data_IF_975423798411
#
_entry.id   IF_975423798411
#
_cell.length_a   1.000
_cell.length_b   1.000
_cell.length_c   1.000
_cell.angle_alpha   90.00
_cell.angle_beta   90.00
_cell.angle_gamma   90.00
#
_symmetry.space_group_name_H-M   'P 1'
#
loop_
_entity.id
_entity.type
_entity.pdbx_description
1 polymer ?
#
# COMPACT_ATOMS: atom_id res chain seq x y z
N UNK A 1 -2.99 -27.49 -20.85
CA UNK A 1 -2.61 -27.90 -19.52
C UNK A 1 -4.14 -28.30 -18.40
N UNK A 2 -3.51 -29.84 -18.07
CA UNK A 2 -4.17 -30.50 -17.39
C UNK A 2 -4.07 -30.14 -15.91
N UNK A 3 -5.30 -29.22 -15.45
CA UNK A 3 -5.95 -29.31 -13.86
C UNK A 3 -5.21 -30.30 -12.94
N UNK A 4 -4.64 -30.93 -12.36
CA UNK A 4 -4.23 -31.87 -11.52
C UNK A 4 -4.91 -31.55 -10.36
N UNK A 5 -6.05 -32.55 -10.00
CA UNK A 5 -6.68 -31.96 -8.71
C UNK A 5 -6.26 -31.94 -7.69
N UNK A 6 -6.08 -31.24 -6.65
CA UNK A 6 -5.32 -31.27 -5.26
C UNK A 6 -6.26 -32.00 -4.50
N UNK A 7 -5.68 -33.13 -3.93
CA UNK A 7 -6.23 -33.61 -2.67
C UNK A 7 -6.32 -33.22 -1.48
N UNK A 8 -5.34 -32.33 -1.29
CA UNK A 8 -4.71 -31.78 0.03
C UNK A 8 -5.80 -30.96 0.90
N UNK A 9 -5.47 -30.36 1.70
CA UNK A 9 -6.47 -29.77 2.76
C UNK A 9 -6.89 -28.04 1.85
N UNK A 10 -7.20 -27.25 1.98
CA UNK A 10 -8.09 -26.46 1.10
C UNK A 10 -8.03 -25.55 2.42
N UNK A 11 -7.62 -23.98 2.08
CA UNK A 11 -7.93 -23.15 2.99
C UNK A 11 -9.35 -22.68 3.93
N UNK A 12 -9.07 -22.92 4.72
CA UNK A 12 -10.62 -22.37 5.77
C UNK A 12 -10.74 -20.84 6.15
N UNK A 13 -9.86 -20.20 5.99
CA UNK A 13 -9.76 -18.95 6.54
C UNK A 13 -10.61 -18.15 5.75
N UNK A 14 -11.59 -16.87 6.17
CA UNK A 14 -12.59 -16.34 5.65
C UNK A 14 -12.87 -15.58 4.15
N UNK A 15 -11.52 -15.20 4.08
CA UNK A 15 -10.84 -14.43 3.18
C UNK A 15 -10.59 -15.49 2.10
N UNK A 16 -9.76 -16.51 2.18
CA UNK A 16 -9.68 -17.83 0.99
C UNK A 16 -10.02 -18.61 1.16
N UNK A 17 -11.18 -19.11 1.71
CA UNK A 17 -11.92 -20.29 1.85
C UNK A 17 -11.88 -21.24 0.58
N UNK A 18 -11.33 -22.46 0.84
CA UNK A 18 -11.66 -23.36 -0.37
C UNK A 18 -10.61 -23.11 -1.69
N UNK A 19 -9.29 -22.21 -1.56
CA UNK A 19 -8.40 -21.77 -2.26
C UNK A 19 -7.02 -22.47 -1.86
N UNK A 20 -6.08 -23.16 -2.55
CA UNK A 20 -4.66 -23.62 -2.60
C UNK A 20 -4.31 -23.19 -1.19
N UNK A 21 -3.28 -24.08 -0.45
CA UNK A 21 -2.39 -23.43 0.73
C UNK A 21 -1.18 -22.33 -0.12
N UNK A 22 -1.05 -21.47 0.33
CA UNK A 22 -0.20 -20.75 -0.13
C UNK A 22 1.03 -20.73 -0.65
N UNK A 23 1.59 -21.82 -0.29
CA UNK A 23 3.20 -23.01 -0.98
C UNK A 23 2.55 -23.93 -1.85
N UNK A 24 1.71 -24.35 -1.63
CA UNK A 24 1.15 -25.11 -2.60
C UNK A 24 0.68 -24.68 -4.10
N UNK A 25 0.30 -23.15 -3.78
CA UNK A 25 0.00 -22.48 -4.79
C UNK A 25 1.06 -22.17 -5.84
N UNK A 26 2.49 -21.34 -4.97
CA UNK A 26 3.60 -21.07 -5.51
C UNK A 26 4.26 -22.71 -6.17
N UNK A 27 4.01 -23.98 -5.33
CA UNK A 27 4.60 -24.84 -6.13
C UNK A 27 4.44 -25.03 -7.77
N UNK A 28 3.02 -25.12 -7.80
CA UNK A 28 2.14 -25.02 -8.77
C UNK A 28 2.37 -23.74 -9.98
N UNK A 29 2.61 -22.71 -9.53
CA UNK A 29 2.85 -21.45 -10.53
C UNK A 29 3.99 -21.55 -10.86
N UNK A 30 5.09 -21.91 -10.17
CA UNK A 30 6.36 -21.58 -10.72
C UNK A 30 6.87 -23.47 -11.50
N UNK A 31 5.37 -24.42 -11.26
CA UNK A 31 6.14 -25.72 -12.25
C UNK A 31 5.54 -24.68 -13.42
N UNK A 32 4.11 -24.38 -13.57
CA UNK A 32 3.86 -23.57 -14.79
C UNK A 32 4.54 -23.08 -15.46
N UNK A 33 4.86 -22.25 -14.43
CA UNK A 33 5.95 -21.38 -14.93
C UNK A 33 7.49 -22.01 -16.19
N UNK A 34 7.80 -22.46 -15.82
CA UNK A 34 8.69 -23.51 -16.11
C UNK A 34 8.96 -24.47 -17.19
N UNK A 35 7.38 -24.99 -17.05
CA UNK A 35 6.30 -25.55 -18.44
C UNK A 35 6.63 -25.03 -19.56
N UNK A 36 6.26 -22.93 -19.44
CA UNK A 36 5.60 -22.49 -20.24
C UNK A 36 7.25 -22.00 -20.97
N UNK A 37 8.15 -21.90 -19.72
CA UNK A 37 9.27 -21.30 -20.66
C UNK A 37 10.30 -22.46 -20.87
N UNK A 38 9.97 -23.52 -20.89
CA UNK A 38 10.79 -24.54 -21.67
C UNK A 38 10.18 -25.01 -22.83
N UNK A 39 8.92 -23.99 -22.85
CA UNK A 39 8.36 -24.21 -24.53
C UNK A 39 8.06 -23.09 -25.37
N UNK A 40 8.85 -21.68 -24.86
CA UNK A 40 9.01 -20.62 -25.52
C UNK A 40 10.07 -20.45 -26.02
N UNK A 41 10.24 -20.23 -27.25
CA UNK A 41 11.32 -19.27 -27.97
C UNK A 41 12.35 -18.17 -26.65
N UNK A 42 13.16 -18.23 -26.40
CA UNK A 42 14.20 -17.03 -25.91
C UNK A 42 13.77 -15.70 -25.86
N UNK A 43 13.46 -15.20 -27.08
CA UNK A 43 12.80 -14.16 -27.17
C UNK A 43 11.21 -13.95 -27.14
N UNK A 44 10.34 -14.70 -26.63
CA UNK A 44 9.42 -14.14 -26.22
C UNK A 44 8.94 -13.55 -24.88
N UNK A 45 8.03 -12.84 -24.99
CA UNK A 45 7.68 -12.14 -23.73
C UNK A 45 6.81 -12.70 -22.75
N UNK A 46 7.24 -13.31 -21.74
CA UNK A 46 6.20 -14.30 -20.57
C UNK A 46 5.11 -13.37 -19.65
N UNK A 47 3.69 -13.31 -20.35
CA UNK A 47 2.86 -12.49 -19.18
C UNK A 47 2.25 -13.42 -18.68
N UNK A 48 2.02 -13.11 -17.27
CA UNK A 48 1.20 -13.90 -16.60
C UNK A 48 0.30 -13.20 -16.17
N UNK A 49 -1.47 -13.18 -16.25
CA UNK A 49 -2.43 -12.91 -15.54
C UNK A 49 -2.89 -13.16 -15.12
N UNK A 50 -3.21 -12.87 -14.10
CA UNK A 50 -3.97 -13.30 -12.55
C UNK A 50 -5.17 -12.69 -12.35
N UNK A 51 -6.20 -13.76 -12.41
CA UNK A 51 -7.54 -13.58 -12.56
C UNK A 51 -8.17 -12.34 -11.09
N UNK A 52 -7.38 -12.52 -10.18
CA UNK A 52 -7.76 -11.96 -8.17
C UNK A 52 -6.83 -11.57 -7.97
N UNK A 53 -6.93 -10.59 -7.23
CA UNK A 53 -6.00 -9.44 -6.31
C UNK A 53 -5.23 -10.73 -5.69
N UNK A 54 -6.16 -11.51 -4.85
CA UNK A 54 -5.45 -12.34 -3.80
C UNK A 54 -4.63 -13.25 -4.44
N UNK A 55 -4.71 -14.12 -5.64
CA UNK A 55 -3.42 -14.77 -6.24
C UNK A 55 -2.52 -13.90 -6.37
N UNK A 56 -2.50 -13.11 -6.88
CA UNK A 56 -1.13 -11.97 -7.34
C UNK A 56 -0.88 -11.33 -5.78
N UNK A 57 -1.39 -11.23 -4.48
CA UNK A 57 -0.75 -10.56 -3.03
C UNK A 57 0.28 -12.02 -2.88
N UNK A 58 -0.57 -13.12 -2.76
CA UNK A 58 0.11 -14.66 -2.62
C UNK A 58 1.19 -14.45 -3.09
N UNK A 59 1.02 -14.67 -4.77
CA UNK A 59 2.84 -14.53 -5.40
C UNK A 59 3.55 -13.56 -4.94
N UNK A 60 3.59 -11.96 -4.93
CA UNK A 60 4.25 -11.38 -4.71
C UNK A 60 4.71 -11.18 -3.01
N UNK A 61 4.17 -12.08 -2.21
CA UNK A 61 4.28 -11.83 -0.60
C UNK A 61 3.74 -10.75 0.02
N UNK A 62 2.48 -10.33 -0.14
CA UNK A 62 2.08 -8.80 0.53
C UNK A 62 0.78 -9.58 0.53
N UNK A 63 0.61 -10.37 0.88
CA UNK A 63 -0.75 -11.59 1.10
C UNK A 63 -1.10 -11.06 2.31
N UNK A 64 0.14 -10.45 3.31
CA UNK A 64 -0.19 -10.32 4.64
C UNK A 64 -1.19 -8.93 4.52
N UNK A 65 -0.58 -7.99 3.92
CA UNK A 65 -1.10 -6.53 3.55
C UNK A 65 -2.56 -6.65 3.13
N UNK A 66 -2.85 -7.66 2.66
CA UNK A 66 -4.47 -7.48 1.91
C UNK A 66 -5.50 -8.57 2.62
N UNK A 67 -4.56 -8.91 3.66
CA UNK A 67 -5.25 -9.27 4.95
C UNK A 67 -5.89 -8.11 5.85
N UNK A 68 -4.54 -7.55 6.06
CA UNK A 68 -5.15 -6.39 6.95
C UNK A 68 -5.79 -5.16 6.09
N UNK A 69 -5.68 -4.85 4.90
CA UNK A 69 -6.88 -4.36 4.08
C UNK A 69 -7.93 -4.46 3.66
N UNK A 70 -8.25 -5.86 3.80
CA UNK A 70 -9.69 -6.86 3.17
C UNK A 70 -10.80 -6.70 4.59
N UNK A 71 -10.37 -6.30 5.59
CA UNK A 71 -11.40 -5.82 6.24
C UNK A 71 -12.16 -4.50 6.38
N UNK A 72 -11.63 -3.40 5.57
CA UNK A 72 -11.61 -2.60 5.20
C UNK A 72 -12.14 -1.82 4.04
N UNK A 73 -11.19 -2.51 2.99
CA UNK A 73 -11.26 -2.34 1.32
C UNK A 73 -12.36 -2.97 0.74
N UNK A 74 -13.29 -3.80 1.42
CA UNK A 74 -14.45 -4.45 0.64
C UNK A 74 -15.38 -3.30 0.15
N UNK A 75 -15.10 -2.37 0.70
CA UNK A 75 -15.77 -1.16 0.14
C UNK A 75 -15.14 0.01 -0.86
N UNK A 76 -13.51 -0.63 -1.34
CA UNK A 76 -12.68 0.55 -1.79
C UNK A 76 -12.55 2.04 -1.00
N UNK A 77 -13.10 1.93 0.34
CA UNK A 77 -12.67 3.43 0.94
C UNK A 77 -12.31 3.33 2.00
N UNK A 78 -11.11 2.95 2.37
CA UNK A 78 -10.27 2.96 3.53
C UNK A 78 -9.53 4.20 3.49
N UNK A 79 -10.21 5.41 4.35
CA UNK A 79 -10.20 6.76 4.02
C UNK A 79 -8.13 7.04 4.22
N UNK A 80 -7.59 6.00 5.40
CA UNK A 80 -6.09 6.17 5.21
C UNK A 80 -5.26 5.59 4.10
N UNK A 81 -6.36 4.59 3.65
CA UNK A 81 -5.34 4.20 2.03
C UNK A 81 -5.37 5.22 0.83
N UNK A 82 -6.55 5.55 0.58
CA UNK A 82 -7.24 6.72 -0.29
C UNK A 82 -5.78 7.90 0.22
N UNK A 83 -5.74 8.58 1.14
CA UNK A 83 -5.00 9.35 1.77
C UNK A 83 -3.69 8.91 1.44
N UNK A 84 -3.22 7.84 1.83
CA UNK A 84 -2.08 7.50 1.11
C UNK A 84 -1.62 7.64 -0.63
N UNK A 85 -2.27 7.17 -0.84
CA UNK A 85 -2.79 6.58 -2.45
C UNK A 85 -2.85 8.19 -2.98
N UNK A 86 -3.93 8.78 -2.99
CA UNK A 86 -4.34 9.76 -3.78
C UNK A 86 -3.53 11.35 -2.86
N UNK A 87 -3.21 11.46 -1.89
CA UNK A 87 -1.72 12.52 -1.08
C UNK A 87 -0.92 12.12 -1.19
N UNK A 88 -0.60 11.48 -0.05
CA UNK A 88 1.31 11.13 0.41
C UNK A 88 1.99 11.00 -0.98
N UNK A 89 1.55 9.85 -1.31
CA UNK A 89 2.31 9.30 -2.84
C UNK A 89 2.96 9.88 -4.08
N UNK A 90 1.73 10.68 -4.43
CA UNK A 90 1.59 11.85 -5.31
C UNK A 90 2.78 13.03 -5.10
N UNK A 91 2.24 13.37 -3.67
CA UNK A 91 3.24 14.57 -3.15
C UNK A 91 4.55 13.98 -2.92
N UNK A 92 5.11 12.80 -1.79
CA UNK A 92 6.31 12.11 -2.62
C UNK A 92 6.79 11.99 -3.84
N UNK A 93 6.39 11.82 -5.31
CA UNK A 93 6.74 11.49 -6.39
C UNK A 93 6.95 12.82 -6.36
N UNK A 94 6.23 13.99 -6.76
CA UNK A 94 6.34 15.20 -7.09
C UNK A 94 7.63 15.94 -6.23
N UNK A 95 8.25 15.56 -5.32
CA UNK A 95 9.53 16.61 -4.36
C UNK A 95 10.88 15.48 -5.22
N UNK A 96 10.06 13.77 -5.23
CA UNK A 96 11.51 13.71 -6.10
C UNK A 96 11.58 14.33 -7.30
N UNK A 97 10.63 14.20 -8.12
CA UNK A 97 11.20 14.63 -9.38
C UNK A 97 11.04 15.99 -9.68
N UNK A 98 10.71 16.69 -8.55
CA UNK A 98 11.12 18.24 -8.69
C UNK A 98 9.50 18.46 -9.63
N UNK A 99 8.59 18.06 -9.39
CA UNK A 99 7.15 18.10 -10.21
C UNK A 99 6.62 19.01 -9.58
N UNK A 100 6.67 20.14 -9.68
CA UNK A 100 5.97 21.58 -8.78
C UNK A 100 4.59 21.70 -9.62
N UNK A 101 4.15 21.52 -10.66
CA UNK A 101 2.78 21.41 -10.95
C UNK A 101 1.96 20.27 -10.50
N UNK A 102 2.48 19.15 -10.26
CA UNK A 102 1.77 17.90 -9.52
C UNK A 102 1.96 17.94 -8.05
N UNK A 103 2.74 19.18 -7.43
CA UNK A 103 3.16 18.81 -6.03
C UNK A 103 1.58 19.98 -5.67
N UNK A 104 0.97 20.83 -6.32
CA UNK A 104 -0.11 22.06 -6.57
C UNK A 104 -0.97 21.66 -6.72
N UNK A 105 -1.35 20.61 -7.51
CA UNK A 105 -2.36 19.82 -7.95
C UNK A 105 -2.75 19.07 -7.15
N UNK A 106 -1.80 18.30 -6.60
CA UNK A 106 -2.26 17.42 -5.18
C UNK A 106 -2.70 18.15 -3.99
N UNK A 107 -1.87 19.31 -3.80
CA UNK A 107 -2.50 20.11 -2.78
C UNK A 107 -3.62 20.78 -3.38
N UNK A 108 -4.13 21.32 -4.28
CA UNK A 108 -5.47 21.99 -4.30
C UNK A 108 -4.98 23.42 -4.53
N UNK A 109 -3.62 23.59 -4.28
CA UNK A 109 -3.07 25.15 -4.48
C UNK A 109 -2.95 25.62 -5.52
N UNK A 110 -4.21 27.01 -5.77
CA UNK A 110 -3.98 27.90 -7.31
C UNK A 110 -2.64 28.57 -7.22
N UNK A 111 -1.92 29.28 -6.26
CA UNK A 111 -0.80 29.72 -6.55
C UNK A 111 0.33 29.48 -5.61
N UNK A 112 1.38 29.67 -5.85
CA UNK A 112 2.63 28.91 -5.83
C UNK A 112 3.38 29.88 -4.35
N UNK A 113 2.98 29.26 -3.23
CA UNK A 113 3.09 29.79 -1.80
C UNK A 113 4.88 30.00 -1.19
N UNK A 114 5.49 29.17 -2.12
CA UNK A 114 7.21 29.19 -2.04
C UNK A 114 7.71 30.32 -2.59
N UNK A 115 7.65 31.24 -1.85
CA UNK A 115 8.58 32.67 -3.07
C UNK A 115 9.84 32.47 -1.77
N UNK A 116 9.75 32.22 -0.54
CA UNK A 116 11.14 32.72 0.07
C UNK A 116 11.47 31.21 0.58
N UNK A 117 13.18 32.03 1.17
CA UNK A 117 14.10 30.79 1.10
C UNK A 117 13.64 30.17 2.43
N UNK A 118 13.16 30.30 3.81
CA UNK A 118 12.60 29.47 4.81
C UNK A 118 11.75 28.78 4.49
N UNK A 119 10.71 28.90 3.44
CA UNK A 119 9.77 28.11 2.81
C UNK A 119 10.26 26.50 2.19
N UNK A 120 11.33 27.00 1.21
CA UNK A 120 12.05 26.43 0.64
C UNK A 120 12.72 25.10 1.98
N UNK A 121 12.94 25.78 2.65
CA UNK A 121 13.53 25.03 3.52
C UNK A 121 12.98 24.11 4.27
N UNK A 122 11.80 24.51 4.71
CA UNK A 122 11.38 23.42 5.52
C UNK A 122 10.29 22.57 4.53
N UNK A 123 9.97 22.62 2.93
CA UNK A 123 9.79 21.49 2.14
C UNK A 123 11.04 20.64 1.99
N UNK A 124 12.08 20.96 1.94
CA UNK A 124 12.99 19.78 2.12
C UNK A 124 13.82 19.34 3.24
N UNK A 125 13.81 20.11 4.06
CA UNK A 125 13.56 19.00 5.47
C UNK A 125 12.53 18.32 5.38
N UNK A 126 10.67 18.73 5.16
CA UNK A 126 9.90 17.69 5.20
C UNK A 126 10.07 16.52 3.95
N UNK A 127 10.61 16.61 2.64
CA UNK A 127 11.23 15.77 1.78
C UNK A 127 11.38 14.63 2.86
N UNK A 128 12.86 14.74 3.08
CA UNK A 128 14.16 14.17 3.53
C UNK A 128 13.18 13.33 4.99
N UNK A 129 12.39 14.07 5.83
CA UNK A 129 11.53 13.18 6.92
C UNK A 129 10.90 12.57 6.33
N UNK A 130 10.23 12.61 5.82
CA UNK A 130 8.95 11.54 4.82
C UNK A 130 9.61 10.65 3.90
N UNK A 131 11.00 10.99 3.98
CA UNK A 131 12.08 9.78 3.01
C UNK A 131 12.10 8.32 4.32
N UNK A 132 12.59 9.25 5.33
CA UNK A 132 12.73 8.30 6.51
C UNK A 132 11.78 7.47 6.61
N UNK A 133 10.89 8.21 7.25
CA UNK A 133 9.24 7.58 7.31
C UNK A 133 8.80 6.74 6.65
N UNK A 134 8.50 7.05 5.26
CA UNK A 134 8.25 5.69 4.03
C UNK A 134 9.20 4.94 4.62
N UNK A 135 10.10 4.41 5.28
CA UNK A 135 11.09 3.08 5.27
C UNK A 135 10.82 2.42 6.36
N UNK A 136 9.74 2.69 7.42
CA UNK A 136 9.34 2.53 8.68
C UNK A 136 7.21 2.18 8.48
N UNK A 137 6.75 2.51 9.69
CA UNK A 137 5.49 2.31 9.51
C UNK A 137 4.51 3.53 8.89
N UNK A 138 3.30 2.82 8.45
CA UNK A 138 2.33 4.07 7.97
C UNK A 138 2.16 5.52 9.06
N UNK A 139 1.91 5.09 10.41
CA UNK A 139 2.04 6.18 11.33
C UNK A 139 3.10 7.34 11.91
N UNK A 140 4.51 6.77 11.24
CA UNK A 140 5.22 7.21 11.35
C UNK A 140 5.60 8.59 10.07
N UNK A 141 4.80 7.69 9.01
CA UNK A 141 4.40 9.10 7.82
C UNK A 141 3.49 9.97 8.31
N UNK A 142 2.64 9.22 8.65
CA UNK A 142 0.99 10.52 9.55
C UNK A 142 1.92 11.52 10.83
N UNK A 143 2.60 11.10 11.23
CA UNK A 143 3.15 11.82 12.18
C UNK A 143 4.17 13.01 11.74
N UNK A 144 4.53 12.99 10.89
CA UNK A 144 5.75 13.49 9.71
C UNK A 144 4.63 15.07 9.06
N UNK A 145 3.77 14.20 8.94
CA UNK A 145 2.78 14.74 8.35
C UNK A 145 1.93 15.92 9.17
N UNK A 146 1.51 15.70 10.42
CA UNK A 146 1.21 16.08 11.94
C UNK A 146 2.14 17.47 12.20
N UNK A 147 3.56 17.08 11.91
CA UNK A 147 4.45 17.84 12.79
C UNK A 147 4.71 18.92 12.08
N UNK A 148 5.17 18.88 10.44
CA UNK A 148 5.15 19.17 9.87
C UNK A 148 3.84 20.28 9.47
N UNK A 149 2.72 19.63 9.38
CA UNK A 149 1.43 20.92 8.34
C UNK A 149 1.40 21.31 7.43
N UNK A 150 2.26 20.59 6.41
CA UNK A 150 2.93 21.37 4.76
C UNK A 150 1.90 20.31 3.97
N UNK A 151 1.27 19.36 4.50
CA UNK A 151 0.26 18.51 3.95
C UNK A 151 -1.29 18.84 4.77
N UNK A 152 -2.25 19.27 4.26
CA UNK A 152 -3.41 19.10 5.44
C UNK A 152 -3.80 17.73 5.29
N UNK A 153 -3.98 17.39 6.60
CA UNK A 153 -4.52 16.27 7.36
C UNK A 153 -6.09 16.33 7.58
N UNK A 154 -6.92 15.43 6.49
CA UNK A 154 -8.22 16.02 6.68
C UNK A 154 -8.76 15.37 8.24
N UNK A 155 -9.67 16.01 8.65
CA UNK A 155 -10.76 16.20 9.75
C UNK A 155 -11.40 14.67 9.94
N UNK A 156 -11.45 14.28 9.14
CA UNK A 156 -12.36 13.02 9.38
C UNK A 156 -10.99 12.00 9.82
N UNK A 157 -9.82 11.52 9.29
CA UNK A 157 -8.37 10.99 9.46
C UNK A 157 -8.05 11.49 10.83
N UNK A 158 -8.05 12.79 10.82
CA UNK A 158 -7.57 13.17 12.69
C UNK A 158 -8.16 12.43 13.77
N UNK A 159 -9.68 13.02 13.06
CA UNK A 159 -10.38 12.11 14.76
C UNK A 159 -10.49 10.81 14.37
N UNK A 160 -10.09 9.72 13.81
CA UNK A 160 -9.89 8.59 13.70
C UNK A 160 -8.06 8.17 14.51
N UNK A 161 -7.21 9.34 14.25
CA UNK A 161 -5.95 8.53 14.69
C UNK A 161 -5.80 9.09 15.73
N UNK A 162 -6.87 10.07 16.60
CA UNK A 162 -7.01 10.47 17.76
C UNK A 162 -7.86 9.48 18.49
N UNK A 163 -8.42 8.88 18.17
CA UNK A 163 -9.73 7.44 18.33
C UNK A 163 -8.53 6.53 18.68
N UNK A 164 -8.02 5.86 17.75
CA UNK A 164 -7.16 4.80 17.87
C UNK A 164 -5.69 5.29 18.96
N UNK A 165 -5.40 6.47 19.70
CA UNK A 165 -4.42 6.53 20.54
C UNK A 165 -5.07 6.31 21.54
N UNK A 166 -6.61 6.49 21.76
CA UNK A 166 -7.34 6.61 23.19
C UNK A 166 -7.90 5.44 23.03
N UNK A 167 -8.53 4.33 22.41
CA UNK A 167 -8.96 3.11 21.79
C UNK A 167 -8.43 2.11 23.19
N UNK A 168 -8.87 1.70 23.60
CA UNK A 168 -8.31 0.26 24.51
C UNK A 168 -9.50 -0.81 23.75
N UNK A 169 -9.02 -1.87 23.17
CA UNK A 169 -10.30 -3.17 22.90
C UNK A 169 -10.16 -3.31 21.13
N UNK A 170 -10.79 -4.25 20.73
CA UNK A 170 -10.93 -5.21 19.41
C UNK A 170 -11.15 -3.84 18.19
N UNK A 171 -12.41 -3.09 18.40
CA UNK A 171 -12.53 -2.33 17.63
C UNK A 171 -12.25 -1.40 16.64
N UNK A 172 -11.00 -1.09 17.23
CA UNK A 172 -9.90 -0.48 16.07
C UNK A 172 -9.03 -1.19 15.74
N UNK A 173 -9.19 -2.66 15.82
CA UNK A 173 -7.91 -3.81 15.53
C UNK A 173 -7.16 -3.38 13.98
N UNK A 174 -8.31 -3.48 12.93
CA UNK A 174 -7.89 -2.92 11.49
C UNK A 174 -7.08 -2.21 11.52
N UNK A 175 -7.84 -0.56 12.24
CA UNK A 175 -6.83 0.66 12.00
C UNK A 175 -5.41 0.43 12.31
N UNK A 176 -5.70 0.04 13.98
CA UNK A 176 -4.05 -0.63 14.35
C UNK A 176 -3.32 -1.26 13.53
N UNK A 177 -3.71 -2.39 12.74
CA UNK A 177 -2.67 -3.52 12.39
C UNK A 177 -2.08 -2.24 11.15
N UNK A 178 -3.22 -1.13 10.26
CA UNK A 178 -2.89 -0.97 9.49
C UNK A 178 -1.82 0.46 9.13
N UNK A 179 -1.76 1.07 10.22
CA UNK A 179 -0.82 2.09 11.15
C UNK A 179 0.17 1.68 11.77
N UNK A 180 0.16 0.13 11.89
CA UNK A 180 1.66 -0.40 12.41
C UNK A 180 1.97 -1.35 11.29
N UNK A 181 1.57 -1.20 9.88
CA UNK A 181 1.99 -1.92 8.71
C UNK A 181 3.23 -0.95 8.20
N UNK A 182 3.98 -1.83 7.88
CA UNK A 182 5.55 -1.46 6.87
C UNK A 182 5.06 -0.55 6.09
N UNK A 183 5.56 0.80 6.07
CA UNK A 183 5.07 1.66 4.71
C UNK A 183 5.15 1.05 3.23
N UNK A 184 6.64 0.53 3.06
CA UNK A 184 7.07 -0.01 2.16
C UNK A 184 6.06 -0.96 1.33
N UNK A 185 5.25 -1.68 2.02
CA UNK A 185 4.42 -2.90 1.52
C UNK A 185 2.57 -2.06 1.41
N UNK A 186 2.61 -1.05 1.36
CA UNK A 186 1.08 -0.28 1.44
C UNK A 186 1.31 0.35 -0.36
#
# INVERSE_FOLDING_TARGET
>A
ITCEDYDGERRTDRNFQGELPPEELKIRLNKISEEIKQNTADSDTLKILMITHKVLAAQQGYERLLNIINDGLRDKEDPFLLFFMDTVEPIYHALETLNMQLLFDTLGIKRYPITKKSEKEKWKIFQEKLREAREKRAIDVIEVINETKLIPFPPKLDGWYHLYHNASGDSYKSLRNFLYTIYPLL
#
